data_IF_666850654145
#
_entry.id   IF_666850654145
#
_cell.length_a   1.000
_cell.length_b   1.000
_cell.length_c   1.000
_cell.angle_alpha   90.00
_cell.angle_beta   90.00
_cell.angle_gamma   90.00
#
_symmetry.space_group_name_H-M   'P 1'
#
loop_
_entity.id
_entity.type
_entity.pdbx_description
1 polymer ?
#
# COMPACT_ATOMS: atom_id res chain seq x y z
N UNK A 1 -11.97 -21.92 1.14
CA UNK A 1 -11.16 -19.85 1.71
C UNK A 1 -12.25 -19.05 1.45
N UNK A 2 -12.75 -18.48 2.65
CA UNK A 2 -12.90 -16.79 2.57
C UNK A 2 -12.99 -16.06 1.70
N UNK A 3 -13.81 -15.36 1.08
CA UNK A 3 -13.64 -14.55 0.25
C UNK A 3 -13.17 -12.93 0.79
N UNK A 4 -12.20 -12.66 0.64
CA UNK A 4 -11.86 -10.91 1.14
C UNK A 4 -12.84 -10.38 1.12
N UNK A 5 -13.88 -10.25 0.41
CA UNK A 5 -15.07 -9.65 0.52
C UNK A 5 -16.01 -9.92 1.24
N UNK A 6 -15.98 -11.29 2.05
CA UNK A 6 -16.73 -12.03 3.20
C UNK A 6 -16.10 -11.74 4.51
N UNK A 7 -15.31 -10.60 4.87
CA UNK A 7 -14.78 -9.98 6.26
C UNK A 7 -16.40 -10.38 7.30
N UNK A 8 -15.62 -10.83 8.46
CA UNK A 8 -16.75 -11.45 9.50
C UNK A 8 -17.24 -9.91 9.93
N UNK A 9 -16.94 -8.56 9.86
CA UNK A 9 -17.07 -7.13 10.64
C UNK A 9 -18.31 -7.13 9.57
N UNK A 10 -19.61 -7.14 10.52
CA UNK A 10 -21.07 -7.01 10.54
C UNK A 10 -20.52 -5.50 9.43
N UNK A 11 -20.82 -4.27 9.47
CA UNK A 11 -20.16 -3.31 9.02
C UNK A 11 -19.44 -3.06 7.73
N UNK A 12 -18.36 -4.04 7.64
CA UNK A 12 -17.85 -4.31 5.92
C UNK A 12 -18.97 -4.38 4.84
N UNK A 13 -20.48 -4.33 4.99
CA UNK A 13 -20.99 -4.80 4.36
C UNK A 13 -21.50 -3.21 3.61
N UNK A 14 -21.47 -2.36 4.54
CA UNK A 14 -22.04 -1.18 4.58
C UNK A 14 -20.87 -0.29 3.66
N UNK A 15 -19.83 -0.56 3.86
CA UNK A 15 -18.84 -0.16 3.15
C UNK A 15 -19.23 0.03 1.67
N UNK A 16 -18.79 0.97 0.77
CA UNK A 16 -18.30 0.90 -0.58
C UNK A 16 -17.59 1.65 -1.07
N UNK A 17 -16.45 1.38 -2.01
CA UNK A 17 -14.98 2.34 -2.31
C UNK A 17 -15.43 1.72 -3.90
N UNK A 18 -14.45 2.61 -4.61
CA UNK A 18 -14.56 2.43 -5.46
C UNK A 18 -13.46 1.51 -6.15
N UNK A 19 -13.62 1.36 -7.28
CA UNK A 19 -12.00 0.69 -8.07
C UNK A 19 -11.81 1.46 -8.94
N UNK A 20 -10.05 1.80 -8.92
CA UNK A 20 -9.06 2.75 -9.35
C UNK A 20 -9.29 2.28 -10.56
N UNK A 21 -8.74 3.35 -11.76
CA UNK A 21 -8.78 3.06 -13.08
C UNK A 21 -10.23 2.13 -13.60
N UNK A 22 -11.26 1.89 -13.49
CA UNK A 22 -12.22 1.50 -13.15
C UNK A 22 -12.85 1.13 -15.08
N UNK A 23 -12.56 2.20 -15.72
CA UNK A 23 -12.74 1.69 -17.12
C UNK A 23 -11.67 0.82 -17.87
N UNK A 24 -10.71 0.69 -17.68
CA UNK A 24 -9.66 -0.01 -18.00
C UNK A 24 -10.21 -1.40 -17.31
N UNK A 25 -10.51 -1.53 -16.27
CA UNK A 25 -10.74 -2.71 -15.56
C UNK A 25 -12.13 -3.74 -16.11
N UNK A 26 -12.77 -2.72 -15.83
CA UNK A 26 -14.35 -3.37 -16.40
C UNK A 26 -14.21 -4.01 -18.16
N UNK A 27 -12.73 -3.06 -19.03
CA UNK A 27 -12.66 -3.82 -20.12
C UNK A 27 -11.95 -4.83 -20.21
N UNK A 28 -11.08 -5.35 -18.80
CA UNK A 28 -10.32 -6.31 -18.69
C UNK A 28 -10.95 -7.31 -18.67
N UNK A 29 -12.00 -7.07 -17.68
CA UNK A 29 -13.13 -8.24 -17.12
C UNK A 29 -13.99 -8.84 -18.53
N UNK A 30 -14.50 -7.49 -19.17
CA UNK A 30 -14.97 -8.19 -20.18
C UNK A 30 -14.53 -8.76 -21.76
N UNK A 31 -13.40 -7.95 -21.94
CA UNK A 31 -12.56 -8.53 -23.02
C UNK A 31 -12.10 -9.73 -23.63
N UNK A 32 -10.80 -9.87 -21.72
CA UNK A 32 -9.90 -10.11 -21.60
C UNK A 32 -10.05 -11.38 -20.50
N UNK A 33 -10.77 -11.40 -19.56
CA UNK A 33 -10.95 -12.34 -18.34
C UNK A 33 -12.19 -13.36 -18.52
N UNK A 34 -12.99 -13.04 -19.44
CA UNK A 34 -13.96 -13.91 -20.36
C UNK A 34 -13.27 -14.95 -20.80
N UNK A 35 -12.18 -14.31 -21.59
CA UNK A 35 -11.24 -15.69 -22.64
C UNK A 35 -11.39 -16.57 -22.33
N UNK A 36 -11.55 -17.81 -22.68
CA UNK A 36 -10.89 -19.34 -22.05
C UNK A 36 -9.55 -19.28 -22.10
N UNK A 37 -8.55 -18.67 -23.73
CA UNK A 37 -7.54 -18.51 -23.56
C UNK A 37 -6.12 -17.92 -23.11
N UNK A 38 -7.07 -17.06 -21.86
CA UNK A 38 -5.99 -16.41 -21.28
C UNK A 38 -6.23 -16.87 -20.04
N UNK A 39 -4.50 -16.82 -19.50
CA UNK A 39 -4.16 -17.13 -18.24
C UNK A 39 -4.07 -16.35 -17.29
N UNK A 40 -4.81 -15.72 -16.50
CA UNK A 40 -4.63 -14.50 -15.24
C UNK A 40 -3.30 -14.05 -14.75
N UNK A 41 -2.23 -15.29 -14.67
CA UNK A 41 -1.49 -15.92 -13.80
C UNK A 41 -0.24 -15.11 -14.44
N UNK A 42 -0.39 -14.59 -16.14
CA UNK A 42 0.16 -13.45 -16.95
C UNK A 42 0.65 -12.20 -15.93
N UNK A 43 -0.74 -11.51 -15.18
CA UNK A 43 -1.06 -10.44 -14.61
C UNK A 43 -0.33 -10.45 -13.74
N UNK A 44 -0.18 -11.27 -12.92
CA UNK A 44 0.95 -11.44 -11.74
C UNK A 44 2.52 -11.42 -12.14
N UNK A 45 2.76 -12.32 -13.08
CA UNK A 45 4.35 -11.73 -13.99
C UNK A 45 4.44 -10.58 -14.27
N UNK A 46 3.84 -9.89 -15.36
CA UNK A 46 3.80 -8.50 -15.43
C UNK A 46 3.78 -7.63 -14.75
N UNK A 47 3.34 -7.71 -13.35
CA UNK A 47 2.73 -6.96 -12.19
C UNK A 47 4.38 -7.00 -11.21
N UNK A 48 4.89 -8.35 -11.76
CA UNK A 48 6.44 -8.55 -10.94
C UNK A 48 7.13 -8.05 -12.07
N UNK A 49 7.20 -8.01 -12.98
CA UNK A 49 8.01 -7.58 -13.87
C UNK A 49 8.14 -5.66 -13.37
N UNK A 50 6.85 -4.97 -13.61
CA UNK A 50 6.98 -3.76 -13.60
C UNK A 50 7.63 -3.52 -12.09
N UNK A 51 7.04 -4.35 -11.06
CA UNK A 51 7.67 -4.01 -9.77
C UNK A 51 8.86 -3.45 -9.60
N UNK A 52 10.15 -4.82 -9.76
CA UNK A 52 11.28 -4.83 -9.97
C UNK A 52 11.76 -3.96 -11.08
N UNK A 53 11.12 -3.36 -11.89
CA UNK A 53 11.72 -2.12 -12.86
C UNK A 53 12.11 -1.20 -11.99
N UNK A 54 10.75 -0.87 -11.35
CA UNK A 54 10.48 0.37 -10.62
C UNK A 54 11.50 0.26 -9.56
N UNK A 55 11.95 -0.90 -8.60
CA UNK A 55 12.81 -1.10 -7.84
C UNK A 55 14.10 -0.78 -8.41
N UNK A 56 15.00 -1.18 -9.32
CA UNK A 56 16.02 -0.82 -10.34
C UNK A 56 15.98 0.62 -10.71
N UNK A 57 15.03 1.14 -11.20
CA UNK A 57 15.18 2.44 -11.47
C UNK A 57 15.59 3.59 -10.01
N UNK A 58 14.85 3.13 -8.96
CA UNK A 58 15.16 3.69 -7.64
C UNK A 58 16.58 3.72 -7.52
N UNK A 59 16.99 2.01 -7.48
CA UNK A 59 18.26 2.14 -7.26
C UNK A 59 19.67 2.84 -8.48
N UNK A 60 19.51 2.74 -9.75
CA UNK A 60 19.86 3.78 -10.35
C UNK A 60 19.75 4.79 -10.33
N UNK A 61 18.61 5.66 -9.96
CA UNK A 61 18.71 7.19 -9.78
C UNK A 61 19.18 7.57 -8.11
N UNK A 62 19.64 6.64 -7.08
CA UNK A 62 20.06 6.42 -6.17
C UNK A 62 21.32 6.76 -6.18
N UNK A 63 22.13 5.56 -7.07
CA UNK A 63 23.50 5.46 -7.59
C UNK A 63 24.60 6.69 -8.54
N UNK A 64 23.24 7.36 -8.85
CA UNK A 64 23.64 8.46 -10.15
C UNK A 64 23.23 10.14 -9.37
N UNK A 65 22.63 10.17 -8.52
CA UNK A 65 21.87 11.33 -8.17
C UNK A 65 22.08 11.49 -6.95
N UNK A 66 22.14 10.43 -6.06
CA UNK A 66 21.90 10.54 -4.38
C UNK A 66 20.05 10.99 -4.19
N UNK A 67 20.56 11.51 -2.88
CA UNK A 67 19.13 11.87 -2.49
C UNK A 67 18.21 13.06 -3.04
N UNK A 68 18.63 13.62 -4.28
CA UNK A 68 17.86 14.26 -5.65
C UNK A 68 17.43 13.22 -6.29
N UNK A 69 17.92 12.31 -6.64
CA UNK A 69 17.41 10.94 -6.89
C UNK A 69 16.01 10.39 -6.30
N UNK A 70 16.54 9.97 -5.22
CA UNK A 70 15.28 9.73 -4.42
C UNK A 70 14.04 10.62 -4.32
N UNK A 71 14.09 11.46 -4.07
CA UNK A 71 12.63 12.73 -4.34
C UNK A 71 12.20 12.75 -5.38
N UNK A 72 12.98 12.43 -6.68
CA UNK A 72 12.06 12.34 -7.68
C UNK A 72 11.29 11.36 -8.19
N UNK A 73 12.13 10.41 -7.74
CA UNK A 73 11.45 8.68 -7.48
C UNK A 73 10.39 8.80 -6.55
N UNK A 74 10.59 8.80 -5.49
CA UNK A 74 9.30 9.36 -4.36
C UNK A 74 8.66 10.01 -4.58
N UNK A 75 8.73 11.33 -5.29
CA UNK A 75 7.61 12.16 -5.61
C UNK A 75 6.52 11.68 -6.53
N UNK A 76 7.35 10.98 -7.68
CA UNK A 76 6.64 10.41 -8.62
C UNK A 76 5.52 9.32 -7.40
N UNK A 77 6.04 7.89 -7.08
CA UNK A 77 5.77 7.19 -6.21
C UNK A 77 4.08 7.81 -5.44
N UNK A 78 4.60 8.82 -4.70
CA UNK A 78 3.76 9.33 -3.84
C UNK A 78 2.36 10.18 -4.73
N UNK A 79 2.57 10.61 -5.75
CA UNK A 79 1.46 11.00 -6.73
C UNK A 79 0.71 10.11 -7.05
N UNK A 80 1.38 9.12 -7.49
CA UNK A 80 0.11 7.57 -7.91
C UNK A 80 -0.46 6.91 -6.92
N UNK A 81 0.08 6.96 -5.69
CA UNK A 81 -0.47 6.60 -4.26
C UNK A 81 -1.60 7.74 -3.68
N UNK A 82 -1.39 8.79 -4.21
CA UNK A 82 -2.47 9.76 -3.97
C UNK A 82 -3.85 10.32 -4.81
N UNK A 83 -3.20 9.76 -5.99
CA UNK A 83 -4.29 9.78 -7.65
C UNK A 83 -5.20 8.02 -7.53
N UNK A 84 -4.31 7.29 -7.02
CA UNK A 84 -5.25 5.63 -7.00
C UNK A 84 -6.11 6.12 -5.30
N UNK A 85 -5.47 6.67 -4.06
CA UNK A 85 -6.52 6.38 -3.26
C UNK A 85 -7.67 7.81 -3.17
N UNK A 86 -7.51 8.92 -4.09
CA UNK A 86 -8.69 9.57 -4.50
C UNK A 86 -9.28 9.00 -5.20
N UNK A 87 -8.86 7.86 -6.46
CA UNK A 87 -10.11 7.06 -7.21
C UNK A 87 -11.07 6.00 -6.53
N UNK A 88 -9.98 5.36 -5.60
CA UNK A 88 -10.61 4.55 -4.69
C UNK A 88 -12.48 5.19 -3.40
N UNK A 89 -11.52 6.76 -3.18
CA UNK A 89 -12.03 7.20 -1.60
C UNK A 89 -13.39 8.28 -2.69
N UNK A 90 -13.16 8.08 -4.02
CA UNK A 90 -14.58 9.02 -4.96
C UNK A 90 -15.65 8.40 -4.60
N UNK A 91 -17.00 9.05 -3.99
CA UNK A 91 -17.98 8.14 -3.95
C UNK A 91 -18.18 6.88 -3.20
N UNK A 92 -17.15 7.18 -2.14
CA UNK A 92 -17.59 6.13 -0.91
C UNK A 92 -18.39 6.57 -0.34
N UNK A 93 -19.16 5.59 -0.06
CA UNK A 93 -20.45 5.46 1.27
C UNK A 93 -19.50 4.76 2.35
N UNK A 94 -20.18 5.81 3.02
CA UNK A 94 -19.36 5.43 4.68
C UNK A 94 -20.60 4.67 5.51
N UNK A 95 -20.59 3.48 6.61
CA UNK A 95 -21.14 4.05 7.49
C UNK A 95 -21.64 4.93 8.72
N UNK A 96 -22.45 5.32 8.76
CA UNK A 96 -22.85 6.58 9.86
C UNK A 96 -22.09 6.05 11.18
N UNK A 97 -21.26 6.73 11.88
CA UNK A 97 -20.86 6.81 12.96
C UNK A 97 -19.22 5.81 13.37
N UNK A 98 -18.88 5.55 11.42
CA UNK A 98 -18.20 4.89 11.93
C UNK A 98 -16.36 5.22 12.20
N UNK A 99 -15.72 4.49 13.19
CA UNK A 99 -14.39 5.04 13.68
C UNK A 99 -13.78 4.61 13.02
N UNK A 100 -12.82 5.45 13.50
CA UNK A 100 -11.55 6.01 13.03
C UNK A 100 -10.73 4.69 12.50
N UNK A 101 -10.44 3.78 13.50
CA UNK A 101 -9.89 2.09 13.43
C UNK A 101 -10.63 1.39 12.28
N UNK A 102 -12.22 1.49 12.55
CA UNK A 102 -13.02 0.64 11.55
C UNK A 102 -12.50 1.28 9.79
N UNK A 103 -12.31 2.72 9.77
CA UNK A 103 -11.99 3.19 8.49
C UNK A 103 -10.74 2.68 7.98
N UNK A 104 -9.89 2.48 8.87
CA UNK A 104 -8.77 2.56 8.73
C UNK A 104 -8.69 0.97 8.04
N UNK A 105 -9.07 0.16 8.95
CA UNK A 105 -9.03 -1.47 8.50
C UNK A 105 -9.88 -1.77 7.59
N UNK A 106 -10.50 -1.14 7.15
CA UNK A 106 -11.47 -1.61 5.77
C UNK A 106 -10.92 -0.78 4.51
N UNK A 107 -10.51 0.58 4.78
CA UNK A 107 -9.12 1.52 3.69
C UNK A 107 -8.22 0.04 3.70
N UNK A 108 -7.39 -0.31 4.14
CA UNK A 108 -6.35 -1.02 4.23
C UNK A 108 -6.69 -2.31 3.42
N UNK A 109 -7.78 -2.93 3.96
CA UNK A 109 -8.29 -4.10 3.32
C UNK A 109 -8.42 -3.81 1.51
N UNK A 110 -9.26 -2.65 1.21
CA UNK A 110 -9.41 -2.43 -0.58
C UNK A 110 -8.21 -1.83 -1.03
N UNK A 111 -7.01 -1.28 -0.09
CA UNK A 111 -5.60 -1.06 -0.77
C UNK A 111 -4.77 -2.23 -0.41
N UNK A 112 -4.83 -2.87 0.09
CA UNK A 112 -3.96 -4.12 0.15
C UNK A 112 -4.96 -5.12 -0.88
N UNK A 113 -5.66 -5.37 -1.39
CA UNK A 113 -6.95 -5.87 -2.38
C UNK A 113 -6.36 -5.32 -3.53
N UNK A 114 -6.33 -4.29 -4.29
CA UNK A 114 -6.99 -3.80 -5.27
C UNK A 114 -5.07 -2.99 -5.44
N UNK A 115 -4.25 -2.60 -4.80
CA UNK A 115 -3.41 -2.18 -5.20
C UNK A 115 -1.94 -2.94 -5.06
N UNK A 116 -1.95 -3.69 -4.08
CA UNK A 116 -1.03 -4.31 -3.80
C UNK A 116 -1.38 -5.82 -4.20
N UNK A 117 -2.21 -6.64 -4.91
CA UNK A 117 -2.85 -8.01 -5.13
C UNK A 117 -2.49 -8.97 -3.61
N UNK A 118 -2.18 -8.22 -2.34
CA UNK A 118 -2.11 -9.48 -1.08
C UNK A 118 -3.02 -9.86 -0.67
N UNK A 119 -2.88 -11.21 -0.26
CA UNK A 119 -3.41 -11.75 1.13
C UNK A 119 -3.39 -11.19 2.56
N UNK A 120 -4.62 -10.37 2.94
CA UNK A 120 -4.01 -9.78 4.42
C UNK A 120 -5.37 -10.97 5.42
N UNK A 121 -5.12 -10.12 6.44
CA UNK A 121 -5.62 -10.51 8.04
C UNK A 121 -5.77 -9.66 8.42
N UNK A 122 -6.88 -8.51 7.78
CA UNK A 122 -6.87 -7.33 8.93
C UNK A 122 -7.64 -7.51 10.51
N UNK A 123 -7.69 -6.08 11.47
CA UNK A 123 -8.03 -6.02 12.83
C UNK A 123 -8.49 -4.56 12.86
N UNK A 124 -9.34 -4.72 13.76
CA UNK A 124 -9.80 -3.10 14.42
C UNK A 124 -9.31 -3.61 15.78
N UNK A 125 -8.38 -2.55 16.14
CA UNK A 125 -7.72 -2.79 17.31
C UNK A 125 -8.33 -1.65 18.42
N UNK A 126 -9.05 -1.19 18.56
CA UNK A 126 -9.63 0.20 18.79
C UNK A 126 -10.56 1.08 17.74
N UNK A 127 -11.31 2.22 18.74
CA UNK A 127 -11.56 3.49 18.01
C UNK A 127 -11.01 4.00 16.76
N UNK A 128 -9.80 4.17 17.01
CA UNK A 128 -8.23 4.94 16.76
C UNK A 128 -7.55 4.31 16.09
N UNK A 129 -7.25 2.87 15.75
CA UNK A 129 -6.46 1.81 15.87
C UNK A 129 -6.54 0.30 15.06
N UNK A 130 -5.88 0.21 13.79
CA UNK A 130 -6.36 -0.87 12.97
C UNK A 130 -4.59 -1.60 12.99
N UNK A 131 -5.00 -3.06 12.56
CA UNK A 131 -3.66 -3.80 12.24
C UNK A 131 -4.20 -4.81 11.29
N UNK A 132 -2.82 -5.04 10.30
CA UNK A 132 -2.69 -6.36 9.44
C UNK A 132 -1.94 -7.22 9.55
N UNK A 133 -1.83 -8.50 8.90
CA UNK A 133 -0.87 -9.14 9.00
C UNK A 133 -0.86 -9.24 7.40
N UNK A 134 -0.44 -9.21 6.41
CA UNK A 134 0.24 -9.94 5.17
C UNK A 134 0.55 -10.99 5.19
N UNK A 135 -0.35 -11.92 4.65
CA UNK A 135 0.06 -13.56 4.86
C UNK A 135 0.17 -13.94 3.61
N UNK A 136 0.69 -13.21 2.51
CA UNK A 136 0.87 -13.23 0.74
C UNK A 136 1.08 -12.47 0.65
N UNK A 137 2.09 -11.93 -0.19
CA UNK A 137 2.99 -11.09 -1.02
C UNK A 137 3.03 -11.27 -1.95
N UNK A 138 2.93 -10.62 -3.20
CA UNK A 138 3.30 -11.10 -4.66
C UNK A 138 4.48 -10.81 -5.00
N UNK A 139 5.31 -9.99 -3.58
CA UNK A 139 6.47 -9.86 -4.19
C UNK A 139 7.53 -10.57 -3.75
N UNK A 140 7.43 -11.48 -2.47
CA UNK A 140 7.93 -11.77 -1.49
C UNK A 140 9.29 -12.73 -1.78
N UNK A 141 9.29 -13.15 -2.89
CA UNK A 141 10.04 -14.11 -3.85
C UNK A 141 11.08 -13.52 -4.43
N UNK A 142 10.87 -12.08 -4.69
CA UNK A 142 11.65 -11.02 -5.69
C UNK A 142 12.34 -10.06 -4.83
N UNK A 143 11.36 -9.13 -3.60
CA UNK A 143 12.07 -8.20 -3.15
C UNK A 143 13.35 -8.95 -1.67
N UNK A 144 14.25 -8.01 -1.82
CA UNK A 144 15.27 -7.73 -0.86
C UNK A 144 14.57 -7.05 0.72
N UNK A 145 14.62 -7.08 1.84
CA UNK A 145 14.09 -7.15 2.53
C UNK A 145 14.70 -5.46 2.78
N UNK A 146 15.24 -4.60 1.89
CA UNK A 146 15.58 -2.87 1.94
C UNK A 146 14.76 -2.40 0.04
N UNK A 147 14.03 -3.78 -0.67
CA UNK A 147 13.57 -3.04 -1.45
C UNK A 147 11.84 -2.83 -1.36
N UNK A 148 11.56 -2.79 -0.36
CA UNK A 148 9.76 -2.75 0.23
C UNK A 148 9.62 -1.67 0.65
N UNK A 149 11.10 -0.42 0.45
CA UNK A 149 11.12 1.34 1.12
C UNK A 149 10.03 1.48 0.12
N UNK A 150 10.20 1.21 -1.32
CA UNK A 150 9.59 1.95 -2.55
C UNK A 150 7.84 1.74 -2.31
N UNK A 151 7.60 1.35 -1.18
CA UNK A 151 5.78 0.64 -1.40
C UNK A 151 5.71 2.33 -0.01
N UNK A 152 6.77 2.68 0.81
CA UNK A 152 6.01 3.79 1.62
C UNK A 152 5.90 5.21 1.19
N UNK A 153 6.55 5.19 0.07
CA UNK A 153 5.88 6.62 -0.87
C UNK A 153 4.62 6.46 -1.36
N UNK A 154 4.08 5.76 -1.85
CA UNK A 154 3.03 4.84 -2.50
C UNK A 154 1.95 4.97 -1.32
N UNK A 155 2.01 4.27 -0.20
CA UNK A 155 1.41 4.11 1.04
C UNK A 155 1.14 5.61 1.44
N UNK A 156 2.52 6.58 1.54
CA UNK A 156 2.02 8.18 1.54
C UNK A 156 1.21 8.89 1.48
N UNK A 157 1.04 8.67 -0.40
CA UNK A 157 -0.08 9.35 -1.82
C UNK A 157 -1.47 8.46 -0.71
N UNK A 158 -1.63 7.30 -0.69
CA UNK A 158 -2.35 6.47 -0.23
C UNK A 158 -3.36 7.40 1.12
N UNK A 159 -2.63 7.61 1.91
CA UNK A 159 -2.77 8.08 3.44
C UNK A 159 -3.01 10.06 3.29
N UNK A 160 -2.18 10.29 2.12
CA UNK A 160 -2.98 11.88 2.39
C UNK A 160 -4.18 11.70 1.66
N UNK A 161 -4.72 10.90 0.41
CA UNK A 161 -6.13 10.37 0.05
C UNK A 161 -6.93 10.33 0.92
N UNK A 162 -6.65 9.73 1.59
CA UNK A 162 -7.54 9.49 2.81
C UNK A 162 -8.14 10.89 4.24
N UNK A 163 -6.98 11.30 4.06
CA UNK A 163 -6.57 12.77 4.82
C UNK A 163 -7.52 13.73 4.22
N UNK A 164 -7.13 13.90 2.72
CA UNK A 164 -8.14 14.98 1.90
C UNK A 164 -9.47 14.48 2.03
N UNK A 165 -9.70 13.34 1.90
CA UNK A 165 -11.49 12.48 1.72
C UNK A 165 -12.36 13.05 3.34
N UNK A 166 -11.80 13.06 4.34
CA UNK A 166 -12.15 13.64 5.67
C UNK A 166 -10.62 13.84 7.07
N UNK A 167 -10.72 15.04 7.19
CA UNK A 167 -9.25 15.06 8.13
C UNK A 167 -9.49 14.51 9.02
N UNK A 168 -10.30 13.85 9.78
CA UNK A 168 -10.09 12.73 10.63
C UNK A 168 -9.40 11.41 10.18
N UNK A 169 -9.44 10.97 8.84
CA UNK A 169 -8.76 9.58 8.52
C UNK A 169 -7.66 10.47 8.07
N UNK A 170 -6.69 10.88 9.04
CA UNK A 170 -5.03 10.89 9.29
C UNK A 170 -4.59 9.78 10.09
N UNK A 171 -3.88 8.92 9.40
CA UNK A 171 -3.45 7.76 10.13
C UNK A 171 -1.58 8.01 9.86
N UNK A 172 -0.88 7.52 10.82
CA UNK A 172 0.41 7.26 10.59
C UNK A 172 0.30 5.43 10.50
N UNK A 173 1.63 5.02 9.72
CA UNK A 173 1.38 3.02 9.57
C UNK A 173 2.85 3.26 10.09
N UNK A 174 3.10 1.69 10.89
CA UNK A 174 4.00 1.44 10.73
C UNK A 174 4.47 0.15 11.02
N UNK A 175 5.67 -0.19 9.95
CA UNK A 175 5.74 -1.34 9.87
C UNK A 175 6.60 -2.33 10.38
N UNK A 176 6.22 -3.34 11.26
CA UNK A 176 6.86 -3.81 12.38
C UNK A 176 7.67 -4.94 12.09
N UNK A 177 7.42 -6.15 10.82
CA UNK A 177 8.00 -6.85 10.43
C UNK A 177 7.73 -7.26 9.08
N UNK A 178 8.26 -7.60 8.10
CA UNK A 178 8.27 -7.60 6.56
C UNK A 178 9.00 -9.61 6.36
N UNK A 179 8.17 -10.17 5.64
CA UNK A 179 8.33 -11.04 5.03
C UNK A 179 9.81 -11.06 4.08
N UNK A 180 10.18 -10.21 3.37
CA UNK A 180 11.52 -10.03 2.90
C UNK A 180 12.47 -9.80 3.69
N UNK A 181 12.13 -9.41 5.23
CA UNK A 181 13.57 -9.23 6.64
C UNK A 181 13.11 -10.43 7.21
N UNK A 182 12.78 -11.56 6.72
CA UNK A 182 12.91 -13.00 7.15
C UNK A 182 11.52 -13.31 8.23
N UNK A 183 10.53 -12.48 8.43
CA UNK A 183 9.11 -12.74 9.04
C UNK A 183 8.44 -13.39 8.30
N UNK A 184 7.34 -13.89 9.21
CA UNK A 184 6.45 -15.07 8.66
C UNK A 184 5.19 -14.36 7.95
N UNK A 185 5.11 -13.56 8.71
CA UNK A 185 4.33 -12.46 8.12
C UNK A 185 4.64 -11.19 7.49
N UNK A 186 4.35 -9.82 6.47
CA UNK A 186 4.45 -8.59 7.08
C UNK A 186 3.12 -8.06 7.90
N UNK A 187 4.14 -7.44 9.28
CA UNK A 187 2.73 -7.04 10.06
C UNK A 187 2.81 -5.24 10.33
N UNK A 188 1.84 -4.72 10.09
CA UNK A 188 1.36 -3.67 9.95
C UNK A 188 0.02 -3.08 11.57
N UNK A 189 0.45 -1.79 11.83
CA UNK A 189 -0.02 -1.24 12.22
C UNK A 189 -0.58 0.30 12.05
N UNK A 190 -1.71 0.66 11.89
CA UNK A 190 -2.11 1.83 11.94
C UNK A 190 -2.72 2.74 13.02
N UNK A 191 -2.63 3.95 13.19
CA UNK A 191 -3.01 4.66 14.46
C UNK A 191 -3.04 6.19 13.86
N UNK A 192 -3.97 6.93 14.65
CA UNK A 192 -4.12 8.36 14.51
C UNK A 192 -3.27 8.60 15.16
N UNK A 193 -2.05 9.46 14.70
CA UNK A 193 -1.03 9.77 15.87
C UNK A 193 -1.45 11.54 16.39
N UNK A 194 -1.08 11.18 17.90
CA UNK A 194 -1.04 11.95 18.67
C UNK A 194 -0.25 13.41 18.17
N UNK A 195 -0.42 14.70 18.95
CA UNK A 195 0.33 15.85 18.55
C UNK A 195 1.73 15.44 18.68
N UNK A 196 2.41 14.94 19.15
CA UNK A 196 3.50 14.46 19.97
C UNK A 196 4.20 13.11 18.81
N UNK A 197 3.23 12.46 18.53
CA UNK A 197 4.08 11.33 17.76
C UNK A 197 4.22 11.81 15.78
N UNK A 198 3.44 12.89 16.10
CA UNK A 198 3.37 13.62 14.09
C UNK A 198 4.88 13.36 13.57
N UNK A 199 5.22 13.23 13.03
CA UNK A 199 6.31 12.63 12.05
C UNK A 199 7.44 11.44 12.09
N UNK A 200 6.28 10.50 12.93
CA UNK A 200 7.37 9.58 12.95
C UNK A 200 7.62 8.72 12.02
N UNK A 201 6.30 8.84 10.75
CA UNK A 201 6.63 7.98 9.22
C UNK A 201 7.65 8.64 8.61
N UNK A 202 7.62 9.94 9.03
CA UNK A 202 8.54 10.56 8.08
C UNK A 202 9.50 10.68 8.22
N UNK A 203 9.92 10.63 9.71
CA UNK A 203 11.70 10.28 10.69
C UNK A 203 11.83 8.49 10.29
N UNK A 204 10.86 8.05 10.79
CA UNK A 204 11.35 6.39 9.89
C UNK A 204 11.34 6.25 8.54
N UNK A 205 11.10 6.85 7.67
CA UNK A 205 11.48 7.10 5.90
C UNK A 205 12.75 8.18 5.56
N UNK A 206 13.14 8.95 6.16
CA UNK A 206 14.43 9.94 6.07
C UNK A 206 15.35 8.73 6.66
N UNK A 207 15.36 7.75 7.49
CA UNK A 207 16.30 6.61 8.62
C UNK A 207 16.61 5.81 7.06
N UNK A 208 15.49 5.50 6.38
CA UNK A 208 15.55 4.19 5.13
C UNK A 208 16.04 4.94 3.97
N UNK A 209 15.67 6.44 3.75
CA UNK A 209 16.61 7.10 2.41
C UNK A 209 17.74 7.00 2.60
N UNK A 210 18.24 7.20 3.88
CA UNK A 210 19.66 7.52 4.81
C UNK A 210 20.43 6.37 4.49
N UNK A 211 19.92 5.45 4.68
CA UNK A 211 20.81 3.63 5.01
C UNK A 211 20.84 3.29 3.34
N UNK A 212 20.05 3.77 2.47
CA UNK A 212 19.82 3.25 1.20
C UNK A 212 21.46 4.16 0.39
N UNK A 213 20.83 5.33 0.61
CA UNK A 213 22.35 6.12 0.17
C UNK A 213 23.68 5.78 0.57
N UNK A 214 24.09 5.49 2.06
CA UNK A 214 24.58 4.53 2.03
C UNK A 214 25.51 3.18 1.62
N UNK A 215 24.57 2.39 1.32
CA UNK A 215 23.96 1.10 0.52
C UNK A 215 25.37 1.30 -0.89
N UNK A 216 24.48 2.14 -1.27
CA UNK A 216 24.53 2.63 -3.04
C UNK A 216 26.12 2.90 -3.09
N UNK A 217 26.49 3.59 -2.08
CA UNK A 217 27.64 3.83 -2.46
C UNK A 217 29.15 2.71 -1.75
N UNK A 218 28.70 2.31 -1.28
CA UNK A 218 29.25 0.71 -1.18
C UNK A 218 29.52 -0.40 -2.11
N UNK A 219 28.55 -0.44 -3.32
CA UNK A 219 28.61 -1.07 -3.85
C UNK A 219 28.59 -0.68 -5.50
N UNK A 220 29.32 0.63 -5.82
CA UNK A 220 30.00 1.29 -6.80
C UNK A 220 31.35 1.23 -6.69
#
# INVERSE_FOLDING_TARGET
MAHWQDRPEPRWKEFRFNQPYAKGLRRLKEEVLARTDFDPATLWQWGTMQATALVEVLKACEAAFGAQGQEVVFGALRRVGLDVGRQILAGTELPEGITEGEFASFYATVVNRIAYASLEAPRVDGEDRASFDILWCPHQDHYAAFDCRVQRYFVQGLLEAAREHAARFGFDVRFDSTIPAGAATCHFTLWKPRPEEKGAWEEHTRRLEEKALAHAKKGG
#
